data_IF_730523231546
#
_entry.id   IF_730523231546
#
_cell.length_a   1.000
_cell.length_b   1.000
_cell.length_c   1.000
_cell.angle_alpha   90.00
_cell.angle_beta   90.00
_cell.angle_gamma   90.00
#
_symmetry.space_group_name_H-M   'P 1'
#
loop_
_entity.id
_entity.type
_entity.pdbx_description
1 polymer ?
#
# COMPACT_ATOMS: atom_id res chain seq x y z
N UNK A 1 13.68 -22.62 34.14
CA UNK A 1 13.92 -21.32 33.32
C UNK A 1 14.77 -20.27 34.12
N UNK A 2 15.32 -19.48 33.84
CA UNK A 2 15.85 -18.33 34.61
C UNK A 2 15.19 -16.99 34.93
N UNK A 3 14.91 -16.33 35.74
CA UNK A 3 13.94 -15.77 36.50
C UNK A 3 14.44 -14.07 36.49
N UNK A 4 14.20 -13.24 36.13
CA UNK A 4 14.54 -11.75 36.34
C UNK A 4 13.71 -10.98 37.30
N UNK A 5 14.34 -9.96 37.83
CA UNK A 5 13.83 -8.81 38.67
C UNK A 5 13.87 -7.90 37.81
N UNK A 6 12.38 -7.35 37.28
CA UNK A 6 12.15 -5.89 36.81
C UNK A 6 12.62 -4.93 37.91
N UNK A 7 13.52 -3.59 37.09
CA UNK A 7 13.86 -2.56 38.01
C UNK A 7 12.92 -1.87 38.07
N UNK A 8 11.68 -1.88 37.25
CA UNK A 8 10.77 -0.76 37.17
C UNK A 8 9.74 -0.83 37.71
N UNK A 9 8.90 -2.43 37.86
CA UNK A 9 7.50 -3.03 38.43
C UNK A 9 8.17 -4.26 39.40
N UNK A 10 9.29 -4.63 40.07
CA UNK A 10 10.06 -5.11 40.85
C UNK A 10 9.76 -6.50 41.03
N UNK A 11 8.67 -6.90 39.78
CA UNK A 11 7.85 -7.99 39.81
C UNK A 11 9.19 -9.13 39.30
N UNK A 12 9.14 -10.27 39.37
CA UNK A 12 10.00 -11.49 39.24
C UNK A 12 9.13 -11.92 38.06
N UNK A 13 10.01 -12.17 37.25
CA UNK A 13 9.42 -12.46 35.41
C UNK A 13 10.54 -13.43 34.60
N UNK A 14 9.74 -14.21 33.73
CA UNK A 14 10.82 -14.96 32.85
C UNK A 14 11.42 -14.50 32.07
N UNK A 15 12.93 -15.08 31.72
CA UNK A 15 13.81 -14.05 30.56
C UNK A 15 13.13 -14.14 29.24
N UNK A 16 12.26 -14.50 29.18
CA UNK A 16 11.17 -14.48 27.45
C UNK A 16 10.79 -12.63 28.11
N UNK A 17 10.73 -12.63 28.69
CA UNK A 17 9.73 -11.25 29.57
C UNK A 17 10.81 -10.29 29.08
N UNK A 18 11.73 -10.34 28.71
CA UNK A 18 12.99 -9.17 28.76
C UNK A 18 13.43 -8.93 27.30
N UNK A 19 13.73 -8.01 26.70
CA UNK A 19 14.31 -7.74 25.68
C UNK A 19 15.63 -8.32 25.52
N UNK A 20 16.31 -9.01 24.81
CA UNK A 20 17.57 -9.64 24.60
C UNK A 20 18.55 -8.33 24.05
N UNK A 21 19.40 -7.65 24.32
CA UNK A 21 20.38 -7.51 23.72
C UNK A 21 21.74 -8.30 23.37
N UNK A 22 21.91 -7.66 22.27
CA UNK A 22 23.67 -8.37 21.63
C UNK A 22 24.37 -6.95 21.48
N UNK A 23 25.80 -7.41 22.68
CA UNK A 23 27.20 -6.54 22.42
C UNK A 23 28.13 -7.61 22.49
N UNK A 24 28.11 -8.16 21.28
CA UNK A 24 29.13 -9.61 21.55
C UNK A 24 28.86 -10.28 22.93
N UNK A 25 28.26 -10.48 23.47
CA UNK A 25 27.56 -11.70 24.62
C UNK A 25 26.30 -11.10 24.84
N UNK A 26 25.31 -12.24 24.64
CA UNK A 26 24.00 -12.08 25.04
C UNK A 26 23.60 -11.70 26.61
N UNK A 27 23.15 -10.22 27.13
CA UNK A 27 22.25 -9.91 28.28
C UNK A 27 21.08 -9.71 27.77
N UNK A 28 20.24 -9.52 28.27
CA UNK A 28 18.89 -8.80 29.09
C UNK A 28 18.36 -7.48 29.30
N UNK A 29 17.79 -7.08 28.58
CA UNK A 29 17.17 -5.78 29.34
C UNK A 29 17.04 -5.52 30.69
N UNK A 30 17.14 -4.55 31.63
CA UNK A 30 17.21 -4.48 33.09
C UNK A 30 15.43 -4.24 33.30
N UNK A 31 14.75 -3.80 32.30
CA UNK A 31 13.43 -3.58 32.61
C UNK A 31 12.52 -4.50 31.58
N UNK A 32 11.54 -5.14 32.47
CA UNK A 32 10.39 -5.83 31.16
C UNK A 32 9.94 -5.38 29.81
N UNK A 33 9.71 -6.08 28.91
CA UNK A 33 8.77 -5.90 27.83
C UNK A 33 7.91 -4.86 28.32
N UNK A 34 7.29 -5.57 29.24
CA UNK A 34 5.59 -4.35 29.20
C UNK A 34 5.77 -2.87 29.98
N UNK A 35 6.91 -2.86 30.50
CA UNK A 35 7.75 -1.49 30.99
C UNK A 35 8.16 -0.70 30.05
N UNK A 36 9.15 -1.07 29.42
CA UNK A 36 9.66 -1.06 28.22
C UNK A 36 9.18 -0.48 27.53
N UNK A 37 7.53 -1.15 27.10
CA UNK A 37 7.07 -0.93 26.13
C UNK A 37 5.70 0.66 26.70
N UNK A 38 5.27 0.59 27.65
CA UNK A 38 4.82 1.70 28.42
C UNK A 38 5.52 3.10 28.80
N UNK A 39 6.50 2.97 28.94
CA UNK A 39 7.60 4.23 28.95
C UNK A 39 7.89 4.34 27.22
N UNK A 40 8.18 3.79 26.59
CA UNK A 40 8.20 3.86 25.08
C UNK A 40 6.93 4.92 24.60
N UNK A 41 5.51 4.61 24.94
CA UNK A 41 4.91 4.96 25.01
C UNK A 41 4.47 6.19 25.67
N UNK A 42 4.42 6.17 26.63
CA UNK A 42 4.60 7.50 27.71
C UNK A 42 5.41 8.72 26.60
N UNK A 43 6.63 8.80 26.08
CA UNK A 43 7.37 9.61 25.59
C UNK A 43 7.00 9.82 24.20
N UNK A 44 6.31 8.64 23.47
CA UNK A 44 5.69 9.41 21.99
C UNK A 44 4.78 9.52 22.31
N UNK A 45 3.74 9.91 23.40
CA UNK A 45 2.35 10.79 23.66
C UNK A 45 3.30 12.04 24.33
N UNK A 46 4.05 11.92 24.89
CA UNK A 46 4.28 13.84 25.57
C UNK A 46 4.75 14.43 24.11
N UNK A 47 5.64 13.42 23.13
CA UNK A 47 6.55 13.92 22.02
C UNK A 47 5.15 14.70 20.68
N UNK A 48 3.97 13.66 20.92
CA UNK A 48 3.09 14.11 19.72
C UNK A 48 2.01 15.55 20.29
N UNK A 49 1.66 15.61 21.96
CA UNK A 49 1.15 16.62 22.57
C UNK A 49 2.06 17.89 22.54
N UNK A 50 2.98 17.74 22.67
CA UNK A 50 3.83 19.63 22.64
C UNK A 50 4.62 19.66 21.15
N UNK A 51 3.61 20.97 20.26
CA UNK A 51 4.22 21.04 19.08
C UNK A 51 5.71 21.08 18.79
N UNK A 52 6.25 21.65 19.58
CA UNK A 52 7.75 22.31 20.01
C UNK A 52 8.83 20.52 19.92
N UNK A 53 8.20 19.71 20.61
CA UNK A 53 9.17 18.46 20.86
C UNK A 53 8.99 17.31 19.93
N UNK A 54 7.65 17.69 19.10
CA UNK A 54 7.08 17.40 17.65
C UNK A 54 8.17 17.50 16.35
N UNK A 55 8.17 18.88 16.27
CA UNK A 55 9.11 19.41 15.36
C UNK A 55 10.45 19.23 16.21
N UNK A 56 10.85 19.56 17.17
CA UNK A 56 12.38 19.03 17.01
C UNK A 56 12.84 17.37 16.71
N UNK A 57 12.01 16.63 17.23
CA UNK A 57 11.88 14.78 16.60
C UNK A 57 11.83 15.00 15.24
N UNK A 58 11.07 15.78 14.45
CA UNK A 58 11.19 16.00 13.26
C UNK A 58 12.29 16.47 12.67
N UNK A 59 12.99 17.32 13.01
CA UNK A 59 14.23 18.17 12.61
C UNK A 59 15.36 17.10 12.68
N UNK A 60 15.45 16.70 13.78
CA UNK A 60 16.47 15.41 13.99
C UNK A 60 16.38 14.09 13.14
N UNK A 61 15.02 13.52 12.66
CA UNK A 61 14.93 12.66 11.99
C UNK A 61 15.48 13.09 10.91
N UNK A 62 15.11 14.36 9.77
CA UNK A 62 15.05 14.67 9.20
C UNK A 62 17.11 14.61 8.81
N UNK A 63 17.76 15.03 9.55
CA UNK A 63 19.19 15.40 9.84
C UNK A 63 19.71 13.55 9.80
N UNK A 64 19.34 12.92 10.51
CA UNK A 64 19.80 11.44 10.35
C UNK A 64 19.36 11.00 9.57
N UNK A 65 18.04 10.99 8.72
CA UNK A 65 17.90 10.67 7.06
C UNK A 65 19.05 11.20 6.48
N UNK A 66 19.30 12.89 6.18
CA UNK A 66 20.15 13.28 5.36
C UNK A 66 21.54 12.43 5.53
N UNK A 67 22.06 12.33 6.22
CA UNK A 67 23.44 11.55 7.05
C UNK A 67 23.58 10.06 6.54
N UNK A 68 22.47 9.31 6.88
CA UNK A 68 21.83 7.82 6.34
C UNK A 68 22.15 7.54 5.14
N UNK A 69 21.71 9.00 4.12
CA UNK A 69 21.79 8.96 2.45
C UNK A 69 23.22 8.81 1.89
N UNK A 70 23.56 9.84 2.69
CA UNK A 70 25.58 10.43 2.29
C UNK A 70 25.91 9.30 2.33
N UNK A 71 25.88 8.45 3.60
CA UNK A 71 26.75 7.30 3.85
C UNK A 71 26.51 6.41 3.17
N UNK A 72 25.56 6.31 2.49
CA UNK A 72 24.84 4.86 1.55
C UNK A 72 25.92 4.75 0.36
N UNK A 73 26.52 3.14 0.53
CA UNK A 73 27.57 3.22 -1.09
C UNK A 73 26.64 3.13 -2.26
N UNK A 74 27.15 2.85 -3.56
CA UNK A 74 26.10 2.51 -4.25
C UNK A 74 25.93 1.17 -4.73
N UNK A 75 26.32 0.43 -4.36
CA UNK A 75 25.95 -1.15 -4.12
C UNK A 75 24.90 -1.00 -3.18
N UNK A 76 24.43 -0.41 -2.06
CA UNK A 76 23.00 -0.42 -1.43
C UNK A 76 22.01 0.50 -1.73
N UNK A 77 22.48 1.28 -2.96
CA UNK A 77 21.29 2.09 -3.56
C UNK A 77 20.89 1.33 -4.61
N UNK A 78 21.63 0.25 -5.37
CA UNK A 78 21.29 0.30 -6.53
C UNK A 78 20.46 -1.28 -6.33
N UNK A 79 20.51 -1.97 -4.58
CA UNK A 79 19.86 -2.60 -3.91
C UNK A 79 18.45 -2.25 -3.79
N UNK A 80 18.54 -1.22 -3.06
CA UNK A 80 17.36 -0.61 -2.78
C UNK A 80 16.85 -0.42 -4.21
N UNK A 81 17.19 0.08 -4.93
CA UNK A 81 16.17 0.17 -6.74
C UNK A 81 15.87 -1.15 -6.63
N UNK A 82 16.80 -1.89 -7.25
CA UNK A 82 16.36 -3.23 -7.59
C UNK A 82 14.88 -4.10 -6.94
N UNK A 83 14.98 -3.78 -5.54
CA UNK A 83 13.97 -4.09 -4.39
C UNK A 83 12.63 -3.43 -4.99
N UNK A 84 12.93 -1.88 -5.02
CA UNK A 84 11.21 -1.34 -5.38
C UNK A 84 11.10 -1.50 -7.01
N UNK A 85 11.82 -1.79 -7.52
CA UNK A 85 11.51 -2.56 -9.28
C UNK A 85 10.74 -3.86 -8.80
N UNK A 86 11.34 -4.65 -7.86
CA UNK A 86 10.97 -6.23 -8.02
C UNK A 86 9.81 -5.78 -7.34
N UNK A 87 9.22 -5.15 -6.23
CA UNK A 87 8.05 -4.83 -5.44
C UNK A 87 6.91 -4.40 -6.85
N UNK A 88 6.87 -3.00 -7.60
CA UNK A 88 6.25 -2.87 -8.40
C UNK A 88 6.12 -3.52 -9.48
N UNK A 89 6.87 -4.39 -9.45
CA UNK A 89 6.84 -5.60 -11.34
C UNK A 89 5.95 -6.65 -10.57
N UNK A 90 5.92 -7.10 -9.36
CA UNK A 90 5.03 -8.41 -8.40
C UNK A 90 3.80 -7.42 -8.45
N UNK A 91 3.51 -6.27 -7.86
CA UNK A 91 2.31 -5.51 -7.94
C UNK A 91 1.44 -5.35 -9.18
N UNK A 92 2.29 -4.85 -9.99
CA UNK A 92 1.99 -5.03 -11.52
C UNK A 92 1.31 -6.41 -12.27
N UNK A 93 2.07 -7.09 -12.09
CA UNK A 93 1.78 -8.95 -12.23
C UNK A 93 0.23 -8.76 -11.42
N UNK A 94 0.13 -8.63 -10.07
CA UNK A 94 -1.01 -9.16 -9.33
C UNK A 94 -1.92 -8.14 -9.75
N UNK A 95 -1.84 -7.12 -10.07
CA UNK A 95 -3.17 -5.96 -10.75
C UNK A 95 -3.78 -6.58 -12.07
N UNK A 96 -2.60 -7.27 -12.94
CA UNK A 96 -2.83 -7.87 -14.01
C UNK A 96 -3.81 -9.01 -14.06
N UNK A 97 -3.56 -9.72 -12.75
CA UNK A 97 -4.35 -11.24 -12.86
C UNK A 97 -5.56 -10.73 -12.00
N UNK A 98 -6.12 -9.87 -11.86
CA UNK A 98 -7.47 -9.32 -11.30
C UNK A 98 -8.42 -9.17 -12.60
N UNK A 99 -7.56 -8.24 -13.87
CA UNK A 99 -8.67 -8.68 -15.05
C UNK A 99 -9.50 -9.65 -15.11
N UNK A 100 -10.60 -8.98 -15.33
CA UNK A 100 -11.46 -10.85 -16.09
C UNK A 100 -11.26 -10.54 -17.90
N UNK A 101 -12.50 -11.29 -18.38
CA UNK A 101 -12.21 -11.01 -20.04
C UNK A 101 -12.99 -9.37 -19.86
N UNK A 102 -12.62 -9.51 -21.79
CA UNK A 102 -13.75 -8.21 -22.22
C UNK A 102 -15.07 -9.02 -22.41
N UNK A 103 -15.62 -7.72 -21.27
CA UNK A 103 -17.45 -7.99 -20.84
C UNK A 103 -18.24 -7.61 -22.25
N UNK A 104 -17.93 -7.01 -23.01
CA UNK A 104 -18.61 -7.26 -24.53
C UNK A 104 -18.25 -8.35 -25.42
N UNK A 105 -16.69 -8.49 -25.92
CA UNK A 105 -16.71 -9.43 -26.94
C UNK A 105 -15.75 -10.42 -26.10
N UNK A 106 -15.58 -10.78 -24.92
CA UNK A 106 -14.66 -11.96 -24.37
C UNK A 106 -13.76 -12.22 -24.68
N UNK A 107 -13.03 -10.74 -25.13
CA UNK A 107 -11.25 -11.19 -25.48
C UNK A 107 -10.70 -11.72 -23.86
N UNK A 108 -9.89 -12.41 -23.89
CA UNK A 108 -8.95 -13.17 -22.66
C UNK A 108 -7.68 -12.86 -22.55
N UNK A 109 -7.41 -11.63 -23.56
CA UNK A 109 -5.53 -11.65 -23.44
C UNK A 109 -5.94 -10.56 -22.63
N UNK A 110 -5.09 -10.91 -21.40
CA UNK A 110 -4.83 -9.41 -19.99
C UNK A 110 -4.49 -8.41 -20.71
N UNK A 111 -3.22 -8.38 -21.52
CA UNK A 111 -2.47 -7.03 -21.94
C UNK A 111 -3.26 -6.11 -23.00
N UNK A 112 -4.81 -6.92 -23.13
CA UNK A 112 -5.18 -6.18 -24.23
C UNK A 112 -6.66 -5.27 -23.32
N UNK A 113 -6.75 -5.99 -22.22
CA UNK A 113 -7.94 -5.53 -21.20
C UNK A 113 -7.30 -4.30 -20.94
N UNK A 114 -8.52 -3.49 -20.56
CA UNK A 114 -8.41 -2.03 -20.17
C UNK A 114 -9.49 -1.97 -18.60
N UNK A 115 -9.08 -1.37 -17.42
CA UNK A 115 -10.15 -1.19 -16.57
C UNK A 115 -10.99 0.36 -17.00
N UNK A 116 -12.29 0.08 -17.27
CA UNK A 116 -13.26 0.91 -17.51
C UNK A 116 -13.67 1.09 -16.06
N UNK A 117 -13.81 2.87 -15.42
CA UNK A 117 -14.82 3.15 -14.38
C UNK A 117 -16.13 3.25 -15.20
N UNK A 118 -17.07 2.56 -14.33
CA UNK A 118 -18.71 2.77 -14.89
C UNK A 118 -19.10 4.31 -14.50
N UNK A 119 -18.32 4.69 -13.00
CA UNK A 119 -18.79 6.18 -12.92
C UNK A 119 -17.86 6.43 -12.78
N UNK A 120 -17.23 7.83 -13.62
CA UNK A 120 -15.75 8.58 -13.50
C UNK A 120 -15.85 9.43 -12.14
N UNK A 121 -16.81 9.41 -11.76
CA UNK A 121 -17.11 10.76 -10.38
C UNK A 121 -16.63 9.83 -9.28
N UNK A 122 -16.23 8.63 -9.36
CA UNK A 122 -16.75 7.89 -8.15
C UNK A 122 -14.75 7.04 -7.86
N UNK A 123 -14.24 7.82 -8.99
CA UNK A 123 -12.81 7.17 -9.46
C UNK A 123 -11.99 7.87 -8.73
N UNK A 124 -11.63 6.86 -7.50
CA UNK A 124 -10.58 7.61 -7.01
C UNK A 124 -8.88 7.65 -7.64
N UNK A 125 -8.76 6.67 -8.11
CA UNK A 125 -7.45 6.54 -8.81
C UNK A 125 -7.39 5.83 -10.00
N UNK A 126 -6.18 5.78 -10.69
CA UNK A 126 -6.05 5.16 -12.08
C UNK A 126 -5.46 3.46 -11.77
N UNK A 127 -6.44 2.48 -11.91
CA UNK A 127 -5.76 1.29 -11.05
C UNK A 127 -4.67 0.67 -11.77
N UNK A 128 -3.98 1.05 -13.17
CA UNK A 128 -2.60 0.61 -14.32
C UNK A 128 -2.02 1.26 -13.44
N UNK A 129 -1.54 2.67 -12.56
CA UNK A 129 -0.61 3.19 -12.22
C UNK A 129 -0.88 3.23 -10.32
N UNK A 130 -1.90 2.43 -10.05
CA UNK A 130 -2.04 2.10 -8.70
C UNK A 130 -1.16 1.36 -7.50
N UNK A 131 -0.14 1.37 -8.39
CA UNK A 131 0.76 -0.10 -8.21
C UNK A 131 1.35 -0.03 -6.48
N UNK A 132 1.24 1.26 -6.11
CA UNK A 132 1.95 1.92 -4.56
C UNK A 132 0.67 1.72 -3.88
N UNK A 133 -0.44 1.37 -4.01
CA UNK A 133 -1.60 1.65 -3.44
C UNK A 133 -1.66 0.46 -2.27
N UNK A 134 -2.34 0.71 -1.59
CA UNK A 134 -2.43 -0.60 -0.51
C UNK A 134 -3.25 -1.62 -0.79
N UNK A 135 -3.38 -3.09 -1.12
CA UNK A 135 -3.88 -3.73 -1.98
C UNK A 135 -5.21 -4.05 -1.42
N UNK A 136 -5.81 -3.56 -0.32
CA UNK A 136 -7.27 -3.71 -0.41
C UNK A 136 -8.11 -2.03 -1.31
N UNK A 137 -7.23 -1.08 -1.31
CA UNK A 137 -7.84 0.28 -1.64
C UNK A 137 -8.40 -0.26 -3.30
N UNK A 138 -6.97 -0.65 -3.48
CA UNK A 138 -7.08 -1.06 -5.56
C UNK A 138 -8.18 -2.41 -5.20
N UNK A 139 -8.76 -3.35 -4.86
CA UNK A 139 -9.47 -4.32 -4.60
C UNK A 139 -10.41 -3.64 -4.51
N UNK A 140 -10.88 -2.41 -3.72
CA UNK A 140 -12.57 -1.82 -3.45
C UNK A 140 -12.71 -0.59 -4.79
N UNK A 141 -11.21 0.11 -5.33
CA UNK A 141 -11.30 0.70 -6.99
C UNK A 141 -11.91 -0.34 -8.01
N UNK A 142 -11.85 -1.71 -7.77
CA UNK A 142 -11.45 -2.85 -8.72
C UNK A 142 -13.03 -3.17 -8.85
N UNK A 143 -13.65 -3.20 -8.00
CA UNK A 143 -15.52 -3.38 -8.20
C UNK A 143 -15.98 -1.77 -8.64
N UNK A 144 -15.03 -0.66 -8.47
CA UNK A 144 -15.93 0.18 -9.46
C UNK A 144 -16.00 0.34 -11.36
N UNK A 145 -15.11 -1.12 -11.61
CA UNK A 145 -14.83 -0.95 -13.07
C UNK A 145 -15.21 -2.41 -13.46
N UNK A 146 -15.12 -2.40 -15.13
CA UNK A 146 -15.66 -3.22 -15.47
C UNK A 146 -14.29 -3.45 -16.71
N UNK A 147 -13.98 -4.58 -17.02
CA UNK A 147 -12.81 -4.73 -18.27
C UNK A 147 -13.46 -4.93 -19.49
N UNK A 148 -12.71 -3.87 -19.77
CA UNK A 148 -13.39 -3.60 -21.77
C UNK A 148 -11.85 -3.92 -22.31
N UNK A 149 -11.80 -4.76 -23.24
CA UNK A 149 -10.80 -4.58 -24.47
C UNK A 149 -10.23 -3.42 -25.25
N UNK A 150 -9.36 -2.80 -25.46
CA UNK A 150 -8.81 -1.99 -25.97
C UNK A 150 -9.79 -1.14 -27.06
N UNK A 151 -10.35 -1.96 -27.79
CA UNK A 151 -11.15 -1.92 -29.20
C UNK A 151 -12.48 -1.51 -28.74
N UNK A 152 -12.90 -2.34 -27.82
CA UNK A 152 -14.30 -2.07 -27.04
C UNK A 152 -14.37 -1.15 -26.22
N UNK A 153 -13.40 -0.97 -25.76
CA UNK A 153 -13.36 0.55 -24.60
C UNK A 153 -13.13 1.61 -25.62
N UNK A 154 -12.43 1.78 -26.68
CA UNK A 154 -12.64 2.81 -27.23
C UNK A 154 -13.86 2.97 -28.31
N UNK A 155 -14.90 1.89 -28.79
CA UNK A 155 -15.57 2.50 -29.30
C UNK A 155 -16.98 2.98 -28.12
N UNK A 156 -16.98 2.08 -26.72
CA UNK A 156 -18.07 2.46 -25.88
C UNK A 156 -17.90 4.01 -25.84
N UNK A 157 -16.52 4.75 -25.55
CA UNK A 157 -16.66 6.08 -25.35
C UNK A 157 -16.76 6.96 -26.81
N UNK A 158 -16.34 6.67 -28.26
CA UNK A 158 -16.64 7.04 -29.27
C UNK A 158 -18.58 6.90 -29.49
N UNK A 159 -18.87 6.20 -29.25
CA UNK A 159 -20.66 6.07 -29.98
C UNK A 159 -21.94 6.20 -28.31
N UNK A 160 -21.38 5.58 -27.17
CA UNK A 160 -22.17 5.47 -26.08
C UNK A 160 -21.89 7.01 -25.17
N UNK A 161 -20.72 7.14 -24.93
CA UNK A 161 -19.83 7.77 -24.01
C UNK A 161 -20.30 7.57 -22.47
N UNK A 162 -20.31 8.61 -21.72
CA UNK A 162 -20.98 8.12 -20.13
C UNK A 162 -22.18 9.24 -20.01
N UNK A 163 -23.05 8.75 -20.16
CA UNK A 163 -24.08 9.46 -19.79
C UNK A 163 -23.87 10.10 -17.58
N UNK A 164 -23.95 11.37 -17.77
CA UNK A 164 -23.21 11.74 -16.20
C UNK A 164 -24.67 11.67 -14.94
N UNK A 165 -25.63 11.90 -15.77
CA UNK A 165 -26.76 11.86 -14.79
C UNK A 165 -27.48 9.74 -14.33
N UNK A 166 -26.79 9.20 -15.63
CA UNK A 166 -27.16 7.53 -15.39
C UNK A 166 -25.74 7.05 -16.17
N UNK A 167 -24.45 6.49 -15.23
CA UNK A 167 -23.24 6.23 -15.96
C UNK A 167 -23.50 4.28 -15.92
N UNK A 168 -24.30 4.09 -15.72
CA UNK A 168 -24.24 2.98 -15.53
C UNK A 168 -25.27 2.12 -17.02
N UNK A 169 -25.68 2.98 -17.03
CA UNK A 169 -26.95 2.62 -18.06
C UNK A 169 -26.89 2.76 -19.34
N UNK A 170 -25.49 3.84 -19.84
CA UNK A 170 -24.92 3.82 -21.00
C UNK A 170 -24.63 2.96 -21.23
N UNK A 171 -23.32 2.04 -19.72
CA UNK A 171 -22.55 1.00 -20.47
C UNK A 171 -23.42 -0.29 -20.13
N UNK A 172 -24.56 -0.24 -19.35
CA UNK A 172 -25.49 -1.68 -19.65
C UNK A 172 -26.04 -2.12 -21.14
N UNK A 173 -26.51 -0.38 -21.26
CA UNK A 173 -26.83 -0.62 -23.20
C UNK A 173 -25.74 -0.75 -23.79
N UNK A 174 -24.81 -0.50 -23.77
CA UNK A 174 -23.22 -0.78 -24.69
C UNK A 174 -23.40 -2.52 -24.29
N UNK A 175 -23.31 -3.10 -23.61
CA UNK A 175 -22.77 -4.34 -23.01
C UNK A 175 -24.25 -5.26 -23.65
N UNK A 176 -25.49 -4.88 -23.75
CA UNK A 176 -26.69 -6.15 -24.12
C UNK A 176 -26.81 -5.35 -25.68
N UNK A 177 -26.50 -4.08 -25.87
CA UNK A 177 -26.78 -4.03 -27.67
C UNK A 177 -26.23 -4.16 -28.11
N UNK A 178 -27.16 -5.99 -29.14
CA UNK A 178 -26.28 -5.57 -29.68
C UNK A 178 -27.08 -5.02 -31.44
N UNK A 179 -25.81 -4.91 -32.13
CA UNK A 179 -26.17 -4.95 -33.87
C UNK A 179 -27.57 -3.86 -34.28
N UNK A 180 -27.54 -2.65 -33.40
CA UNK A 180 -28.37 -1.52 -34.08
C UNK A 180 -27.62 -0.77 -33.98
N UNK A 181 -26.68 -0.11 -34.76
CA UNK A 181 -26.20 1.28 -35.85
C UNK A 181 -25.05 0.87 -36.43
N UNK A 182 -25.06 0.37 -37.72
CA UNK A 182 -24.30 0.46 -38.67
C UNK A 182 -25.12 1.28 -39.90
#
# INVERSE_FOLDING_TARGET
MDKFVCISCGQEKDQNQFYKKWRGREYYSKECCDCTKKRTKQQRDRIRSDPALLEESRRKARERQKEYRKRRTEEQKNKSLESQYSFVEKRREWIESLKTNCAKCGEARKYLIHWHHIDPSQKEFSISSGCTQAKHRILEETKKCVCLCANCHTEFHHFYGINPQNPRESLDQYLTGGEENV
#
